data_IF_898265660414
#
_entry.id   IF_898265660414
#
_cell.length_a   1.000
_cell.length_b   1.000
_cell.length_c   1.000
_cell.angle_alpha   90.00
_cell.angle_beta   90.00
_cell.angle_gamma   90.00
#
_symmetry.space_group_name_H-M   'P 1'
#
loop_
_entity.id
_entity.type
_entity.pdbx_description
1 polymer ?
#
# COMPACT_ATOMS: atom_id res chain seq x y z
N UNK A 1 19.96 -2.41 9.99
CA UNK A 1 18.12 -2.96 9.55
C UNK A 1 17.59 -1.26 9.22
N UNK A 2 16.69 -1.96 8.30
CA UNK A 2 16.01 -0.52 8.03
C UNK A 2 14.71 -0.60 9.46
N UNK A 3 14.73 0.53 9.31
CA UNK A 3 13.13 0.88 10.27
C UNK A 3 12.10 1.21 9.19
N UNK A 4 10.73 1.41 10.14
CA UNK A 4 9.31 2.02 9.37
C UNK A 4 9.84 3.15 9.21
N UNK A 5 10.12 4.24 9.34
CA UNK A 5 10.61 4.97 8.50
C UNK A 5 11.21 5.36 7.32
N UNK A 6 12.12 4.68 7.15
CA UNK A 6 13.10 4.06 6.10
C UNK A 6 11.62 3.46 5.01
N UNK A 7 11.27 2.82 5.47
CA UNK A 7 10.08 2.07 4.15
C UNK A 7 8.58 3.30 4.06
N UNK A 8 8.77 3.65 4.93
CA UNK A 8 7.72 4.66 4.72
C UNK A 8 7.92 5.73 3.88
N UNK A 9 9.49 6.54 4.11
CA UNK A 9 9.81 7.30 2.75
C UNK A 9 9.75 7.00 1.40
N UNK A 10 10.02 5.61 1.73
CA UNK A 10 9.80 4.77 -0.01
C UNK A 10 8.21 5.28 -0.52
N UNK A 11 7.26 5.20 0.35
CA UNK A 11 5.83 4.72 0.26
C UNK A 11 5.45 6.68 -0.28
N UNK A 12 6.34 7.32 0.47
CA UNK A 12 6.18 8.52 0.22
C UNK A 12 6.88 9.00 -0.99
N UNK A 13 7.67 8.27 -1.39
CA UNK A 13 8.25 8.81 -2.92
C UNK A 13 7.48 7.59 -4.21
N UNK A 14 6.30 6.92 -4.15
CA UNK A 14 5.35 6.42 -4.59
C UNK A 14 4.37 7.35 -4.67
N UNK A 15 3.97 8.00 -3.44
CA UNK A 15 2.90 9.01 -3.22
C UNK A 15 3.40 10.69 -4.00
N UNK A 16 4.18 10.76 -4.35
CA UNK A 16 4.72 11.64 -4.93
C UNK A 16 4.81 11.97 -6.50
N UNK A 17 4.87 9.77 -6.90
CA UNK A 17 4.53 9.98 -8.69
C UNK A 17 3.43 10.02 -8.74
N UNK A 18 2.14 9.28 -7.84
CA UNK A 18 1.12 9.45 -8.31
C UNK A 18 1.13 11.32 -8.43
N UNK A 19 1.29 11.93 -7.33
CA UNK A 19 1.27 13.28 -7.20
C UNK A 19 1.46 14.09 -9.32
N UNK A 20 2.29 13.59 -9.51
CA UNK A 20 2.87 14.31 -10.50
C UNK A 20 1.61 13.97 -11.78
N UNK A 21 1.19 12.71 -11.52
CA UNK A 21 0.13 12.02 -12.73
C UNK A 21 -0.80 12.95 -12.53
N UNK A 22 -1.42 13.93 -11.47
CA UNK A 22 -2.41 14.05 -10.93
C UNK A 22 -3.51 13.26 -10.25
N UNK A 23 -2.93 11.80 -9.28
CA UNK A 23 -3.96 10.98 -8.58
C UNK A 23 -4.00 11.76 -7.36
N UNK A 24 -4.36 11.43 -6.66
CA UNK A 24 -4.28 11.21 -5.14
C UNK A 24 -3.27 10.74 -4.55
N UNK A 25 -2.42 11.76 -4.26
CA UNK A 25 -1.12 11.53 -3.35
C UNK A 25 -1.49 10.40 -2.23
N UNK A 26 -1.36 8.91 -3.02
CA UNK A 26 -1.40 8.33 -1.85
C UNK A 26 -0.25 7.05 -2.57
N UNK A 27 0.82 6.64 -1.84
CA UNK A 27 1.77 5.67 -1.92
C UNK A 27 1.85 4.56 -0.85
N UNK A 28 2.47 3.15 -1.28
CA UNK A 28 2.78 2.19 -0.73
C UNK A 28 3.49 1.33 -1.03
N UNK A 29 4.07 0.35 -0.02
CA UNK A 29 5.22 -0.54 -0.19
C UNK A 29 5.07 -1.59 0.46
N UNK A 30 5.54 -2.94 0.00
CA UNK A 30 5.46 -4.08 0.81
C UNK A 30 6.59 -4.44 0.73
N UNK A 31 6.93 -5.18 1.95
CA UNK A 31 7.91 -5.54 2.39
C UNK A 31 7.93 -7.39 3.48
N UNK A 32 8.65 -7.78 2.47
CA UNK A 32 8.98 -9.24 3.26
C UNK A 32 10.23 -9.65 3.33
N UNK A 33 10.54 -10.01 4.66
CA UNK A 33 12.43 -10.25 4.91
C UNK A 33 13.32 -9.11 5.08
N UNK A 34 12.63 -7.47 4.93
CA UNK A 34 13.39 -6.49 4.72
C UNK A 34 13.83 -6.29 3.21
N UNK A 35 13.31 -7.05 2.95
CA UNK A 35 12.83 -6.73 1.26
C UNK A 35 11.72 -6.25 0.87
N UNK A 36 11.80 -4.98 -0.35
CA UNK A 36 10.47 -4.93 -0.32
C UNK A 36 10.66 -5.31 -1.37
N UNK A 37 9.34 -5.84 -1.78
CA UNK A 37 8.98 -6.73 -2.95
C UNK A 37 7.75 -6.15 -3.76
N UNK A 38 7.03 -5.27 -3.41
CA UNK A 38 6.45 -4.16 -4.17
C UNK A 38 6.26 -2.60 -3.77
N UNK A 39 6.02 -2.18 -4.38
CA UNK A 39 5.64 -1.07 -4.98
C UNK A 39 4.52 -0.05 -5.78
N UNK A 40 3.81 0.44 -4.77
CA UNK A 40 2.38 1.34 -5.86
C UNK A 40 2.19 2.36 -5.35
N UNK A 41 1.72 3.34 -6.32
CA UNK A 41 0.78 4.70 -6.09
C UNK A 41 -0.56 4.44 -6.51
N UNK A 42 -1.75 5.39 -6.28
CA UNK A 42 -2.99 5.57 -6.89
C UNK A 42 -2.95 6.06 -8.02
N UNK A 43 -3.78 5.26 -8.77
CA UNK A 43 -3.61 4.69 -10.03
C UNK A 43 -5.12 5.05 -10.67
N UNK A 44 -6.29 5.44 -9.75
CA UNK A 44 -7.61 5.66 -10.20
C UNK A 44 -8.21 6.54 -11.41
N UNK A 45 -7.59 7.52 -11.30
CA UNK A 45 -8.21 8.41 -12.45
C UNK A 45 -7.17 7.83 -13.98
N UNK A 46 -5.83 7.52 -13.85
CA UNK A 46 -5.41 7.30 -15.09
C UNK A 46 -5.92 5.85 -15.36
N UNK A 47 -6.00 4.67 -14.26
CA UNK A 47 -6.46 3.38 -15.34
C UNK A 47 -8.06 3.83 -14.76
N UNK A 48 -8.88 4.87 -14.82
CA UNK A 48 -10.49 4.96 -14.63
C UNK A 48 -10.81 3.37 -13.80
N UNK A 49 -10.06 2.91 -12.99
CA UNK A 49 -10.34 1.83 -11.89
C UNK A 49 -10.76 2.37 -10.42
N UNK A 50 -12.03 2.25 -10.09
CA UNK A 50 -11.99 2.66 -8.81
C UNK A 50 -11.25 1.91 -7.68
N UNK A 51 -10.89 0.45 -7.90
CA UNK A 51 -10.23 -0.46 -7.19
C UNK A 51 -8.70 0.02 -6.94
N UNK A 52 -8.16 1.03 -8.26
CA UNK A 52 -6.65 1.17 -8.02
C UNK A 52 -6.35 1.95 -6.97
N UNK A 53 -6.31 1.71 -5.96
CA UNK A 53 -5.57 2.20 -4.74
C UNK A 53 -4.13 1.73 -4.45
N UNK A 54 -3.56 2.02 -3.96
CA UNK A 54 -1.95 1.74 -3.95
C UNK A 54 -1.79 0.61 -2.95
N UNK A 55 -2.76 0.33 -1.89
CA UNK A 55 -2.75 -0.26 -1.07
C UNK A 55 -2.72 -1.78 -1.80
N UNK A 56 -4.15 -1.42 -2.64
CA UNK A 56 -4.57 -3.42 -3.55
C UNK A 56 -3.77 -3.11 -4.60
N UNK A 57 -3.18 -2.33 -5.42
CA UNK A 57 -2.17 -2.55 -6.37
C UNK A 57 -1.04 -2.93 -6.20
N UNK A 58 -0.15 -2.70 -4.54
CA UNK A 58 0.59 -3.31 -4.27
C UNK A 58 0.47 -4.92 -4.00
N UNK A 59 -0.74 -5.09 -3.29
CA UNK A 59 -0.84 -6.77 -2.56
C UNK A 59 -0.88 -7.40 -3.79
N UNK A 60 -1.39 -6.96 -5.26
CA UNK A 60 -1.66 -7.82 -6.62
C UNK A 60 0.05 -7.81 -6.79
N UNK A 61 0.98 -6.81 -7.16
CA UNK A 61 2.09 -6.91 -7.47
C UNK A 61 2.95 -7.92 -6.56
N UNK A 62 2.77 -7.41 -5.06
CA UNK A 62 3.32 -8.98 -3.73
C UNK A 62 2.88 -10.65 -4.10
N UNK A 63 1.85 -10.13 -4.38
CA UNK A 63 1.19 -11.76 -4.58
C UNK A 63 1.86 -12.13 -5.89
N UNK A 64 1.82 -11.48 -7.24
CA UNK A 64 2.66 -12.03 -8.37
C UNK A 64 4.30 -12.75 -8.02
N UNK A 65 5.22 -11.30 -7.43
CA UNK A 65 6.33 -11.66 -6.80
C UNK A 65 6.41 -13.27 -5.78
N UNK A 66 5.30 -13.51 -5.01
CA UNK A 66 5.60 -14.42 -4.15
C UNK A 66 4.93 -15.99 -4.94
N UNK A 67 3.68 -15.56 -5.73
CA UNK A 67 3.80 -16.88 -6.67
C UNK A 67 2.35 -17.44 -5.41
N UNK A 68 1.58 -16.36 -4.99
CA UNK A 68 0.58 -17.05 -3.56
C UNK A 68 -0.23 -15.99 -3.39
N UNK A 69 -1.65 -15.89 -3.45
CA UNK A 69 -2.23 -14.50 -2.53
C UNK A 69 -1.95 -14.59 -1.07
N UNK A 70 -1.64 -15.68 -0.52
CA UNK A 70 -1.59 -15.55 0.94
C UNK A 70 0.07 -14.65 0.96
N UNK A 71 0.20 -13.00 1.36
CA UNK A 71 1.13 -12.65 1.60
C UNK A 71 1.54 -12.46 3.48
N UNK A 72 1.59 -13.70 4.22
CA UNK A 72 2.12 -14.05 5.28
C UNK A 72 3.30 -13.41 5.65
N UNK A 73 4.07 -13.04 6.47
CA UNK A 73 5.12 -12.69 7.25
C UNK A 73 5.51 -11.10 6.30
N UNK A 74 4.57 -10.61 5.55
CA UNK A 74 4.66 -9.04 4.92
C UNK A 74 4.40 -7.87 6.00
N UNK A 75 4.97 -6.93 5.34
CA UNK A 75 4.18 -5.59 6.50
C UNK A 75 3.89 -4.67 4.86
N UNK A 76 2.65 -4.13 5.12
CA UNK A 76 2.62 -3.02 3.99
C UNK A 76 2.77 -1.79 5.12
N UNK A 77 3.05 -0.93 4.52
CA UNK A 77 3.23 0.28 4.52
C UNK A 77 2.52 1.28 3.46
N UNK A 78 1.79 2.15 3.96
CA UNK A 78 0.90 3.34 3.47
C UNK A 78 1.41 4.42 3.66
N UNK A 79 1.08 5.50 2.93
CA UNK A 79 1.33 6.97 3.49
C UNK A 79 0.03 7.33 4.12
N UNK A 80 -1.21 6.84 3.51
CA UNK A 80 -2.29 7.59 4.50
C UNK A 80 -3.34 6.04 5.00
N UNK A 81 -3.92 6.30 6.48
CA UNK A 81 -4.84 5.30 6.69
C UNK A 81 -5.50 4.54 5.48
N UNK A 82 -5.63 3.10 5.23
CA UNK A 82 -6.60 2.21 4.38
C UNK A 82 -8.00 2.43 4.79
N UNK A 83 -8.60 2.85 3.51
CA UNK A 83 -10.35 2.80 3.29
C UNK A 83 -10.84 1.70 3.21
N UNK A 84 -11.68 1.11 3.76
CA UNK A 84 -12.92 0.00 4.04
C UNK A 84 -12.38 -1.09 2.90
N UNK A 85 -12.25 -0.73 1.37
CA UNK A 85 -11.76 -1.95 0.40
C UNK A 85 -10.53 -1.89 0.45
N UNK A 86 -9.61 -1.63 1.03
CA UNK A 86 -8.34 -1.65 1.23
C UNK A 86 -7.20 -2.20 2.59
N UNK A 87 -8.33 -1.94 3.25
CA UNK A 87 -8.19 -2.95 5.15
C UNK A 87 -9.24 -4.09 4.41
N UNK A 88 -10.67 -4.55 4.09
CA UNK A 88 -10.75 -5.77 3.61
C UNK A 88 -9.82 -6.75 2.55
N UNK A 89 -8.78 -5.75 1.85
CA UNK A 89 -7.93 -6.66 0.67
C UNK A 89 -6.12 -7.21 1.24
N UNK A 90 -6.55 -6.12 2.77
CA UNK A 90 -5.24 -6.49 3.78
C UNK A 90 -5.87 -7.81 4.51
N UNK A 91 -6.83 -7.87 4.96
CA UNK A 91 -7.28 -9.02 5.92
C UNK A 91 -7.40 -10.10 4.99
N UNK A 92 -7.97 -10.08 3.77
CA UNK A 92 -8.10 -11.58 2.79
C UNK A 92 -6.88 -11.71 2.19
N UNK A 93 -5.48 -11.18 2.40
CA UNK A 93 -4.24 -10.84 1.49
C UNK A 93 -3.46 -11.98 2.92
N UNK A 94 -3.89 -11.65 3.95
CA UNK A 94 -3.70 -12.40 5.20
C UNK A 94 -1.87 -11.49 5.48
N UNK A 95 -1.85 -9.91 5.62
CA UNK A 95 -0.79 -9.49 5.64
C UNK A 95 -1.20 -8.98 7.35
N UNK A 96 0.15 -9.60 8.04
CA UNK A 96 -0.12 -9.53 9.72
C UNK A 96 0.05 -8.34 9.99
N UNK A 97 0.51 -7.16 9.21
CA UNK A 97 1.32 -5.70 9.83
C UNK A 97 0.83 -4.89 8.99
N UNK A 98 0.63 -3.55 9.26
CA UNK A 98 0.34 -2.51 8.77
C UNK A 98 1.16 -1.11 9.57
N UNK A 99 1.16 -0.41 8.74
CA UNK A 99 1.63 0.57 9.32
C UNK A 99 1.41 1.90 8.56
N UNK A 100 1.03 2.50 8.59
CA UNK A 100 0.34 4.16 7.91
C UNK A 100 0.56 5.06 8.54
N UNK A 101 0.59 6.27 7.76
CA UNK A 101 1.44 7.77 7.82
C UNK A 101 0.28 8.74 8.35
N UNK A 102 -0.51 9.16 7.32
CA UNK A 102 -1.67 9.88 8.31
C UNK A 102 -3.08 9.31 8.14
N UNK A 103 -3.79 9.92 9.66
CA UNK A 103 -5.27 9.21 9.86
C UNK A 103 -6.15 9.85 8.53
N UNK A 104 -7.15 9.06 8.26
CA UNK A 104 -8.10 9.60 6.95
C UNK A 104 -9.27 9.42 7.85
N UNK A 105 -9.86 10.65 8.39
CA UNK A 105 -11.41 10.93 8.92
C UNK A 105 -12.37 10.60 8.17
N UNK A 106 -12.41 10.70 7.01
CA UNK A 106 -13.28 10.70 6.20
C UNK A 106 -13.75 9.26 5.72
N UNK A 107 -12.58 8.48 5.50
CA UNK A 107 -12.83 6.97 4.94
C UNK A 107 -12.01 5.99 5.22
N UNK A 108 -10.86 6.48 6.27
CA UNK A 108 -10.37 5.64 7.15
C UNK A 108 -11.17 4.27 8.11
N UNK A 109 -10.49 3.23 7.95
CA UNK A 109 -11.17 2.01 8.68
C UNK A 109 -10.50 1.31 9.21
N UNK A 110 -8.96 1.80 10.20
CA UNK A 110 -8.24 0.87 11.01
C UNK A 110 -8.70 0.83 12.33
N UNK A 111 -9.36 1.78 12.93
CA UNK A 111 -9.79 2.27 14.22
C UNK A 111 -10.91 1.60 14.86
#
# INVERSE_FOLDING_TARGET
MRTDNDYMRLAIKEARKAQELGEVPIGAVIVKDNHVIARAHNLRETLQQPTAHAEHIAIERASEVIGSWRLEDCTLYVTLEPCVMCAGAIVMSRIPRVVYGAIDPKGGCTG
#
